data_IF_442086505484
#
_entry.id   IF_442086505484
#
_cell.length_a   1.000
_cell.length_b   1.000
_cell.length_c   1.000
_cell.angle_alpha   90.00
_cell.angle_beta   90.00
_cell.angle_gamma   90.00
#
_symmetry.space_group_name_H-M   'P 1'
#
loop_
_entity.id
_entity.type
_entity.pdbx_description
1 polymer ?
#
# COMPACT_ATOMS: atom_id res chain seq x y z
N UNK A 1 -79.05 41.58 -134.45
CA UNK A 1 -77.68 41.23 -133.73
C UNK A 1 -78.39 40.61 -132.40
N UNK A 2 -78.23 39.62 -131.51
CA UNK A 2 -78.18 39.46 -130.42
C UNK A 2 -77.05 39.66 -129.43
N UNK A 3 -77.22 40.36 -128.47
CA UNK A 3 -76.11 40.47 -127.64
C UNK A 3 -76.77 40.07 -125.81
N UNK A 4 -76.27 38.67 -125.94
CA UNK A 4 -77.05 38.30 -124.47
C UNK A 4 -76.19 39.02 -123.12
N UNK A 5 -76.58 40.23 -122.88
CA UNK A 5 -75.95 40.91 -121.70
C UNK A 5 -76.59 40.12 -120.64
N UNK A 6 -76.05 38.86 -119.73
CA UNK A 6 -76.71 38.51 -118.78
C UNK A 6 -76.64 39.57 -117.70
N UNK A 7 -77.39 40.40 -117.33
CA UNK A 7 -77.42 41.58 -116.44
C UNK A 7 -78.56 41.43 -116.16
N UNK A 8 -78.76 40.61 -114.70
CA UNK A 8 -80.01 40.42 -113.78
C UNK A 8 -79.87 42.01 -113.34
N UNK A 9 -80.76 42.82 -114.05
CA UNK A 9 -81.61 43.97 -113.63
C UNK A 9 -82.38 43.89 -112.09
N UNK A 10 -81.35 43.24 -110.77
CA UNK A 10 -82.22 43.64 -109.70
C UNK A 10 -81.55 44.22 -108.83
N UNK A 11 -81.08 45.77 -108.73
CA UNK A 11 -80.32 46.30 -108.15
C UNK A 11 -81.64 47.65 -108.19
N UNK A 12 -82.68 47.18 -108.08
CA UNK A 12 -83.65 48.60 -108.09
C UNK A 12 -83.03 48.76 -105.92
N UNK A 13 -83.31 49.68 -104.89
CA UNK A 13 -82.94 50.37 -104.39
C UNK A 13 -83.57 49.61 -103.05
N UNK A 14 -84.44 48.72 -103.27
CA UNK A 14 -85.41 47.64 -102.31
C UNK A 14 -84.92 46.23 -102.18
N UNK A 15 -84.15 46.27 -103.12
CA UNK A 15 -83.52 44.51 -103.11
C UNK A 15 -82.29 43.91 -101.96
N UNK A 16 -81.46 45.31 -101.34
CA UNK A 16 -81.01 44.88 -100.42
C UNK A 16 -81.61 44.72 -99.26
N UNK A 17 -81.63 43.29 -98.43
CA UNK A 17 -82.38 42.97 -97.21
C UNK A 17 -81.58 44.54 -95.91
N UNK A 18 -82.21 44.73 -95.21
CA UNK A 18 -82.39 45.54 -94.62
C UNK A 18 -80.82 45.53 -93.54
N UNK A 19 -80.43 44.20 -93.33
CA UNK A 19 -78.93 43.74 -93.01
C UNK A 19 -77.83 44.37 -93.39
N UNK A 20 -77.59 44.38 -94.76
CA UNK A 20 -76.34 45.34 -95.66
C UNK A 20 -76.82 46.17 -95.68
N UNK A 21 -77.65 47.38 -95.58
CA UNK A 21 -77.75 48.52 -95.69
C UNK A 21 -77.30 49.13 -94.33
N UNK A 22 -77.19 48.60 -92.91
CA UNK A 22 -76.50 48.97 -92.19
C UNK A 22 -75.25 48.57 -92.04
N UNK A 23 -74.38 49.59 -91.86
CA UNK A 23 -72.70 49.38 -91.06
C UNK A 23 -72.74 48.33 -90.00
N UNK A 24 -72.62 46.82 -90.06
CA UNK A 24 -72.25 46.39 -89.64
C UNK A 24 -71.35 46.16 -88.12
N UNK A 25 -70.49 47.20 -88.57
CA UNK A 25 -68.85 47.60 -87.51
C UNK A 25 -69.44 48.64 -87.17
N UNK A 26 -69.96 48.83 -85.69
CA UNK A 26 -70.25 49.99 -84.91
C UNK A 26 -68.93 49.61 -84.31
N UNK A 27 -68.66 50.99 -83.88
CA UNK A 27 -67.36 51.01 -82.70
C UNK A 27 -67.75 50.95 -81.21
N UNK A 28 -67.31 50.11 -80.33
CA UNK A 28 -67.96 50.66 -79.09
C UNK A 28 -67.91 51.98 -78.59
N UNK A 29 -68.61 51.96 -77.51
CA UNK A 29 -68.86 53.34 -76.64
C UNK A 29 -67.74 53.75 -75.92
N UNK A 30 -67.48 54.82 -76.22
CA UNK A 30 -66.04 55.51 -75.96
C UNK A 30 -65.23 54.79 -76.71
N UNK A 31 -64.79 54.21 -77.70
CA UNK A 31 -63.66 53.67 -78.32
C UNK A 31 -62.26 54.88 -78.61
N UNK A 32 -62.76 55.74 -79.26
CA UNK A 32 -62.27 56.88 -79.51
C UNK A 32 -61.50 57.54 -78.05
N UNK A 33 -62.31 58.11 -77.26
CA UNK A 33 -61.71 58.68 -75.77
C UNK A 33 -60.81 57.69 -75.49
N UNK A 34 -61.15 56.28 -75.20
CA UNK A 34 -60.13 55.27 -74.88
C UNK A 34 -58.65 54.90 -75.95
N UNK A 35 -59.54 55.13 -76.85
CA UNK A 35 -57.96 54.84 -77.90
C UNK A 35 -56.25 55.75 -77.74
N UNK A 36 -56.46 56.87 -77.28
CA UNK A 36 -55.55 57.77 -77.08
C UNK A 36 -54.78 57.05 -75.35
N UNK A 37 -55.49 57.05 -74.21
CA UNK A 37 -55.18 56.34 -72.95
C UNK A 37 -54.50 54.73 -73.67
N UNK A 38 -54.91 54.06 -74.15
CA UNK A 38 -54.88 52.67 -74.97
C UNK A 38 -53.34 52.87 -75.98
N UNK A 39 -53.24 53.82 -76.82
CA UNK A 39 -51.93 53.87 -77.71
C UNK A 39 -50.43 54.21 -76.61
N UNK A 40 -51.27 55.42 -75.69
CA UNK A 40 -49.94 55.86 -74.31
C UNK A 40 -49.66 54.67 -73.62
N UNK A 41 -50.57 53.42 -72.93
CA UNK A 41 -50.43 52.68 -71.83
C UNK A 41 -49.50 51.74 -73.07
N UNK A 42 -49.89 51.25 -74.32
CA UNK A 42 -48.93 50.15 -75.29
C UNK A 42 -47.71 50.75 -75.60
N UNK A 43 -47.52 52.34 -75.90
CA UNK A 43 -46.16 52.56 -76.16
C UNK A 43 -45.65 53.20 -74.90
N UNK A 44 -46.00 52.77 -73.47
CA UNK A 44 -45.08 52.63 -72.35
C UNK A 44 -44.79 51.35 -71.78
N UNK A 45 -45.88 50.90 -72.16
CA UNK A 45 -45.39 48.90 -72.15
C UNK A 45 -44.02 48.63 -73.25
N UNK A 46 -44.13 49.33 -74.17
CA UNK A 46 -42.72 48.63 -75.14
C UNK A 46 -41.68 49.87 -75.12
N UNK A 47 -41.84 51.04 -74.30
CA UNK A 47 -40.99 51.74 -73.81
C UNK A 47 -40.12 50.95 -72.64
N UNK A 48 -40.64 49.91 -71.87
CA UNK A 48 -40.59 49.08 -70.69
C UNK A 48 -39.78 48.20 -70.70
N UNK A 49 -39.33 47.69 -72.10
CA UNK A 49 -38.36 46.29 -72.40
C UNK A 49 -36.58 47.44 -72.14
N UNK A 50 -36.15 47.11 -71.37
CA UNK A 50 -34.49 45.73 -71.01
C UNK A 50 -34.27 46.80 -69.49
N UNK A 51 -34.89 46.97 -68.56
CA UNK A 51 -34.49 46.75 -67.07
C UNK A 51 -35.42 45.76 -66.51
N UNK A 52 -35.10 44.88 -65.65
CA UNK A 52 -35.26 43.56 -64.93
C UNK A 52 -35.62 44.78 -63.48
N UNK A 53 -37.23 45.82 -63.57
CA UNK A 53 -37.29 46.55 -62.54
C UNK A 53 -38.39 46.17 -61.57
N UNK A 54 -38.38 44.68 -61.72
CA UNK A 54 -38.98 43.85 -60.64
C UNK A 54 -38.36 42.81 -60.05
N UNK A 55 -37.41 43.19 -58.94
CA UNK A 55 -36.48 42.04 -58.20
C UNK A 55 -37.41 41.58 -57.37
N UNK A 56 -37.88 40.52 -57.54
CA UNK A 56 -38.66 39.12 -56.68
C UNK A 56 -37.86 38.94 -55.40
N UNK A 57 -38.77 39.27 -54.08
CA UNK A 57 -37.65 39.18 -53.15
C UNK A 57 -37.19 37.94 -52.67
N UNK A 58 -36.06 37.74 -52.24
CA UNK A 58 -35.50 36.10 -51.86
C UNK A 58 -36.41 35.49 -50.79
N UNK A 59 -36.90 34.68 -51.23
CA UNK A 59 -37.44 33.78 -50.60
C UNK A 59 -39.02 33.82 -51.31
N UNK A 60 -39.38 34.76 -51.89
CA UNK A 60 -40.77 34.79 -52.26
C UNK A 60 -41.43 33.67 -52.66
N UNK A 61 -40.95 32.97 -54.05
CA UNK A 61 -41.41 31.39 -54.58
C UNK A 61 -41.42 30.38 -53.18
N UNK A 62 -40.30 30.04 -52.51
CA UNK A 62 -40.33 29.53 -51.51
C UNK A 62 -41.53 29.38 -50.12
N UNK A 63 -42.15 30.59 -49.67
CA UNK A 63 -43.16 30.73 -49.04
C UNK A 63 -44.68 31.03 -49.46
N UNK A 64 -44.39 31.28 -51.01
CA UNK A 64 -45.90 31.14 -52.14
C UNK A 64 -46.49 29.37 -51.98
N UNK A 65 -45.92 28.59 -51.87
CA UNK A 65 -46.91 27.57 -51.74
C UNK A 65 -47.39 27.72 -49.57
N UNK A 66 -46.83 27.69 -48.73
CA UNK A 66 -47.19 27.63 -47.65
C UNK A 66 -48.61 29.04 -47.68
N UNK A 67 -47.98 30.39 -48.10
CA UNK A 67 -49.15 31.38 -48.29
C UNK A 67 -50.18 30.89 -48.67
N UNK A 68 -50.34 30.57 -50.23
CA UNK A 68 -51.69 30.15 -50.81
C UNK A 68 -52.43 28.71 -49.62
N UNK A 69 -51.57 27.78 -49.13
CA UNK A 69 -52.20 26.66 -48.34
C UNK A 69 -53.01 27.03 -47.05
N UNK A 70 -52.10 28.51 -46.73
CA UNK A 70 -52.72 28.66 -45.33
C UNK A 70 -54.02 29.88 -46.01
N UNK A 71 -53.95 30.51 -47.16
CA UNK A 71 -55.24 31.23 -47.68
C UNK A 71 -56.02 30.49 -47.69
N UNK A 72 -55.72 29.20 -48.65
CA UNK A 72 -57.09 27.90 -48.49
C UNK A 72 -57.14 27.90 -46.93
N UNK A 73 -56.68 27.27 -46.10
CA UNK A 73 -57.25 27.10 -45.05
C UNK A 73 -57.50 27.88 -44.47
N UNK A 74 -57.62 29.11 -44.17
CA UNK A 74 -58.21 30.44 -43.40
C UNK A 74 -59.78 30.34 -43.93
N UNK A 75 -59.92 30.32 -45.51
CA UNK A 75 -60.80 30.44 -46.09
C UNK A 75 -61.94 29.13 -45.91
N UNK A 76 -61.60 28.22 -46.05
CA UNK A 76 -61.95 27.24 -45.31
C UNK A 76 -62.28 26.98 -44.12
N UNK A 77 -62.07 27.62 -42.99
CA UNK A 77 -62.22 28.58 -42.00
C UNK A 77 -63.42 29.04 -41.93
N UNK A 78 -63.31 30.24 -42.00
CA UNK A 78 -64.31 31.43 -42.63
C UNK A 78 -65.52 30.87 -43.05
N UNK A 79 -65.87 29.83 -43.58
CA UNK A 79 -66.61 29.47 -44.02
C UNK A 79 -67.64 27.99 -42.76
N UNK A 80 -67.12 28.16 -41.76
CA UNK A 80 -67.74 26.83 -40.96
C UNK A 80 -67.71 28.36 -39.64
N UNK A 81 -68.71 28.22 -39.14
CA UNK A 81 -69.01 29.38 -38.20
C UNK A 81 -68.96 28.45 -36.48
N UNK A 82 -68.73 27.27 -36.50
CA UNK A 82 -68.55 25.88 -35.72
C UNK A 82 -67.24 25.95 -35.41
N UNK A 83 -66.72 26.24 -35.22
CA UNK A 83 -65.11 25.44 -35.05
C UNK A 83 -64.66 25.63 -33.56
N UNK A 84 -65.39 23.89 -33.21
CA UNK A 84 -65.01 23.82 -31.81
C UNK A 84 -63.51 22.97 -31.77
N UNK A 85 -62.77 23.92 -30.74
CA UNK A 85 -61.49 23.52 -30.50
C UNK A 85 -61.57 21.66 -30.02
N UNK A 86 -60.76 20.65 -31.09
CA UNK A 86 -60.64 19.27 -30.34
C UNK A 86 -60.31 19.36 -29.06
N UNK A 87 -60.73 17.85 -28.41
CA UNK A 87 -61.15 17.64 -27.47
C UNK A 87 -59.22 17.43 -26.87
N UNK A 88 -58.50 17.58 -25.85
CA UNK A 88 -57.10 18.01 -26.32
C UNK A 88 -56.59 19.02 -26.62
N UNK A 89 -57.40 19.33 -27.86
CA UNK A 89 -56.05 20.00 -28.43
C UNK A 89 -55.20 20.97 -27.31
N UNK A 90 -55.74 21.81 -26.45
CA UNK A 90 -54.71 23.09 -25.91
C UNK A 90 -53.98 22.04 -24.81
N UNK A 91 -54.30 20.92 -24.07
CA UNK A 91 -53.11 19.65 -23.72
C UNK A 91 -52.56 19.71 -24.31
N UNK A 92 -52.53 18.90 -25.49
CA UNK A 92 -51.24 18.33 -26.56
C UNK A 92 -50.44 19.78 -27.04
N UNK A 93 -51.22 20.62 -27.40
CA UNK A 93 -50.34 21.85 -27.65
C UNK A 93 -49.64 22.89 -26.34
N UNK A 94 -50.24 22.61 -25.63
CA UNK A 94 -49.33 23.34 -24.00
C UNK A 94 -47.81 21.69 -24.08
N UNK A 95 -48.09 20.89 -24.00
CA UNK A 95 -47.38 19.78 -23.54
C UNK A 95 -46.28 19.87 -25.11
N UNK A 96 -46.52 20.10 -26.39
CA UNK A 96 -45.93 20.31 -27.24
C UNK A 96 -44.65 21.84 -27.41
N UNK A 97 -45.52 22.44 -26.77
CA UNK A 97 -44.61 23.83 -26.26
C UNK A 97 -43.54 23.51 -25.57
N UNK A 98 -43.72 22.69 -24.12
CA UNK A 98 -42.99 22.60 -23.04
C UNK A 98 -41.87 21.60 -23.74
N UNK A 99 -42.26 21.17 -24.29
CA UNK A 99 -41.22 19.59 -25.15
C UNK A 99 -40.22 20.60 -26.12
N UNK A 100 -40.50 21.47 -26.96
CA UNK A 100 -40.16 22.57 -27.36
C UNK A 100 -39.14 23.63 -27.07
N UNK A 101 -39.42 24.17 -25.67
CA UNK A 101 -38.86 24.84 -25.08
C UNK A 101 -38.17 24.02 -23.95
N UNK A 102 -38.16 23.08 -23.58
CA UNK A 102 -37.04 21.99 -23.00
C UNK A 102 -35.99 21.56 -24.03
N UNK A 103 -36.29 21.27 -25.07
CA UNK A 103 -35.78 20.97 -26.37
C UNK A 103 -34.56 22.10 -27.03
N UNK A 104 -35.03 23.05 -26.79
CA UNK A 104 -34.06 24.71 -27.11
C UNK A 104 -33.35 24.78 -25.89
N UNK A 105 -33.49 24.81 -24.90
CA UNK A 105 -32.75 24.92 -23.63
C UNK A 105 -32.29 24.04 -23.35
N UNK A 106 -31.95 22.39 -23.75
CA UNK A 106 -31.18 21.64 -23.74
C UNK A 106 -29.87 21.82 -24.69
N UNK A 107 -30.81 22.30 -26.32
CA UNK A 107 -29.16 22.41 -27.45
C UNK A 107 -29.07 23.75 -27.03
N UNK A 108 -29.31 25.02 -26.14
CA UNK A 108 -28.25 25.93 -25.76
C UNK A 108 -27.36 25.32 -24.96
N UNK A 109 -27.13 24.35 -24.27
CA UNK A 109 -26.38 24.02 -23.04
C UNK A 109 -25.72 22.55 -23.69
N UNK A 110 -25.19 22.48 -24.82
CA UNK A 110 -25.29 20.77 -25.55
C UNK A 110 -24.29 21.43 -26.94
N UNK A 111 -22.94 21.20 -27.11
CA UNK A 111 -21.96 21.68 -28.17
C UNK A 111 -21.81 20.64 -29.02
N UNK A 112 -22.85 20.06 -29.37
CA UNK A 112 -23.16 18.70 -30.49
C UNK A 112 -24.82 17.93 -30.63
N UNK A 113 -24.93 18.54 -31.71
CA UNK A 113 -25.87 16.96 -31.60
C UNK A 113 -25.13 15.71 -31.68
N UNK A 114 -26.41 14.91 -30.57
CA UNK A 114 -26.22 13.50 -30.31
C UNK A 114 -25.73 12.98 -29.23
N UNK A 115 -26.27 11.76 -28.32
CA UNK A 115 -25.75 11.54 -27.11
C UNK A 115 -24.22 10.79 -27.49
N UNK A 116 -23.50 11.22 -27.04
CA UNK A 116 -22.00 10.83 -27.02
C UNK A 116 -21.96 10.12 -25.67
N UNK A 117 -21.74 8.75 -26.04
CA UNK A 117 -21.60 7.64 -24.87
C UNK A 117 -20.14 7.84 -24.05
N UNK A 118 -20.56 8.29 -22.79
CA UNK A 118 -18.47 8.53 -22.01
C UNK A 118 -17.83 7.78 -22.16
N UNK A 119 -16.55 8.17 -22.14
CA UNK A 119 -15.45 7.51 -22.23
C UNK A 119 -15.15 6.35 -21.40
N UNK A 120 -15.16 5.39 -21.74
CA UNK A 120 -15.27 4.27 -20.84
C UNK A 120 -16.61 3.76 -20.41
N UNK A 121 -18.03 4.44 -20.81
CA UNK A 121 -19.21 4.12 -20.35
C UNK A 121 -19.40 2.26 -20.44
N UNK A 122 -18.74 1.63 -21.30
CA UNK A 122 -19.50 0.28 -21.81
C UNK A 122 -18.33 -0.87 -20.50
N UNK A 123 -17.08 -0.15 -19.93
CA UNK A 123 -16.50 -0.82 -19.12
C UNK A 123 -16.68 -0.52 -17.92
N UNK A 124 -17.00 0.79 -17.53
CA UNK A 124 -17.98 1.12 -16.11
C UNK A 124 -19.36 0.39 -15.98
N UNK A 125 -20.48 0.31 -16.99
CA UNK A 125 -21.36 -0.80 -17.26
C UNK A 125 -21.18 -2.18 -16.93
N UNK A 126 -20.37 -2.52 -17.26
CA UNK A 126 -19.78 -4.00 -17.18
C UNK A 126 -19.45 -3.68 -15.81
N UNK A 127 -18.81 -3.11 -15.32
CA UNK A 127 -18.34 -3.66 -13.62
C UNK A 127 -19.56 -3.32 -12.96
N UNK A 128 -20.29 -2.00 -12.80
CA UNK A 128 -21.45 -1.62 -12.32
C UNK A 128 -22.19 -3.04 -12.26
N UNK A 129 -22.72 -3.69 -13.65
CA UNK A 129 -24.03 -4.93 -13.47
C UNK A 129 -23.38 -6.13 -13.01
N UNK A 130 -22.01 -5.99 -12.92
CA UNK A 130 -21.61 -7.38 -12.09
C UNK A 130 -21.47 -7.33 -10.27
N UNK A 131 -21.14 -6.02 -10.40
CA UNK A 131 -21.08 -5.45 -8.71
C UNK A 131 -22.33 -5.77 -8.52
N UNK A 132 -23.63 -5.23 -9.17
CA UNK A 132 -24.88 -5.53 -8.50
C UNK A 132 -25.39 -6.86 -8.47
N UNK A 133 -25.31 -7.62 -9.57
CA UNK A 133 -25.52 -8.98 -9.46
C UNK A 133 -25.19 -9.92 -8.49
N UNK A 134 -23.69 -9.61 -8.25
CA UNK A 134 -22.50 -10.04 -6.92
C UNK A 134 -23.50 -9.33 -5.37
N UNK A 135 -23.52 -8.07 -5.32
CA UNK A 135 -24.57 -7.89 -4.54
C UNK A 135 -25.34 -8.48 -3.93
N UNK A 136 -26.30 -8.72 -4.92
CA UNK A 136 -27.58 -9.49 -4.99
C UNK A 136 -28.18 -10.89 -4.38
N UNK A 137 -26.57 -11.36 -5.00
CA UNK A 137 -26.00 -12.90 -4.57
C UNK A 137 -25.90 -13.15 -3.24
N UNK A 138 -25.03 -12.12 -2.70
CA UNK A 138 -24.53 -11.83 -1.32
C UNK A 138 -25.67 -11.97 -0.66
N UNK A 139 -26.71 -11.04 -0.94
CA UNK A 139 -27.95 -10.55 -0.41
C UNK A 139 -28.61 -11.81 0.01
N UNK A 140 -28.42 -13.10 -1.16
CA UNK A 140 -29.76 -13.80 -0.79
C UNK A 140 -28.91 -15.47 -0.33
N UNK A 141 -27.60 -14.86 -0.23
CA UNK A 141 -26.86 -16.36 0.37
C UNK A 141 -26.65 -15.55 1.92
N UNK A 142 -26.50 -14.80 2.61
CA UNK A 142 -25.84 -14.27 3.60
C UNK A 142 -27.43 -13.28 4.48
N UNK A 143 -28.65 -14.27 5.06
CA UNK A 143 -29.53 -13.62 5.54
C UNK A 143 -29.14 -12.59 6.88
N UNK A 144 -28.33 -12.54 6.81
CA UNK A 144 -27.34 -11.11 8.13
C UNK A 144 -26.42 -10.53 7.56
N UNK A 145 -26.32 -9.28 7.82
CA UNK A 145 -25.24 -8.71 7.12
C UNK A 145 -23.58 -8.99 7.89
N UNK A 146 -23.26 -10.38 7.49
CA UNK A 146 -22.17 -10.85 7.46
C UNK A 146 -21.18 -10.36 8.75
N UNK A 147 -21.84 -9.24 9.37
CA UNK A 147 -20.72 -8.80 10.59
C UNK A 147 -21.54 -9.04 11.65
N UNK A 148 -21.61 -10.12 12.53
CA UNK A 148 -21.64 -10.79 13.66
C UNK A 148 -20.47 -10.40 14.31
N UNK A 149 -21.10 -9.87 15.71
CA UNK A 149 -18.88 -9.49 16.30
C UNK A 149 -19.21 -10.59 17.05
N UNK A 150 -18.18 -11.08 17.29
CA UNK A 150 -17.65 -12.93 18.19
C UNK A 150 -17.98 -12.07 19.47
N UNK A 151 -18.83 -13.23 20.22
CA UNK A 151 -19.49 -13.22 21.43
C UNK A 151 -18.62 -12.55 22.54
N UNK A 152 -16.94 -12.78 22.45
CA UNK A 152 -15.84 -12.22 23.21
C UNK A 152 -15.26 -10.81 22.76
N UNK A 153 -15.78 -10.25 21.74
CA UNK A 153 -14.92 -8.82 21.21
C UNK A 153 -15.18 -7.60 22.24
N UNK A 154 -16.93 -8.02 23.07
CA UNK A 154 -16.57 -6.77 23.84
C UNK A 154 -16.35 -6.96 24.89
N UNK A 155 -15.74 -7.77 25.80
CA UNK A 155 -15.01 -8.42 26.85
C UNK A 155 -13.69 -8.18 26.42
N UNK A 156 -13.26 -8.79 25.14
CA UNK A 156 -11.50 -8.51 25.11
C UNK A 156 -11.52 -7.03 24.77
N UNK A 157 -12.46 -6.08 23.99
CA UNK A 157 -12.04 -4.50 24.08
C UNK A 157 -11.93 -4.12 25.34
N UNK A 158 -12.81 -4.31 26.09
CA UNK A 158 -12.65 -3.91 27.59
C UNK A 158 -11.99 -4.18 28.25
N UNK A 159 -11.23 -5.51 28.70
CA UNK A 159 -9.85 -6.07 29.07
C UNK A 159 -8.55 -5.23 28.29
N UNK A 160 -8.83 -4.45 26.31
CA UNK A 160 -7.51 -3.99 26.63
C UNK A 160 -7.62 -2.61 26.29
N UNK A 161 -8.97 -2.39 26.80
CA UNK A 161 -8.82 -0.67 27.16
C UNK A 161 -8.13 -0.18 28.35
N UNK A 162 -8.73 -1.13 29.29
CA UNK A 162 -7.98 -1.28 30.79
C UNK A 162 -6.68 -1.28 30.97
N UNK A 163 -6.20 -2.31 29.80
CA UNK A 163 -5.01 -2.71 29.81
C UNK A 163 -4.05 -1.32 29.24
N UNK A 164 -4.81 -0.69 28.22
CA UNK A 164 -3.96 0.24 27.89
C UNK A 164 -3.92 1.33 28.77
N UNK A 165 -4.99 2.15 29.44
CA UNK A 165 -4.92 3.17 30.50
C UNK A 165 -4.11 2.26 31.50
N UNK A 166 -4.18 1.24 31.80
CA UNK A 166 -2.93 1.11 33.31
C UNK A 166 -1.60 1.07 32.81
N UNK A 167 -0.99 1.03 31.58
CA UNK A 167 -0.08 1.10 30.87
C UNK A 167 0.24 2.76 30.38
N UNK A 168 -0.55 3.21 30.01
CA UNK A 168 -0.47 4.87 29.70
C UNK A 168 -0.25 5.23 31.44
N UNK A 169 -0.77 5.54 32.32
CA UNK A 169 -1.13 5.80 33.79
C UNK A 169 0.14 4.92 33.91
N UNK A 170 1.06 3.88 33.95
CA UNK A 170 2.42 4.03 33.95
C UNK A 170 3.64 4.38 33.76
N UNK A 171 3.75 4.65 32.68
CA UNK A 171 4.14 5.55 31.28
C UNK A 171 4.68 6.84 32.34
N UNK A 172 3.14 7.63 32.38
CA UNK A 172 3.47 8.79 32.97
C UNK A 172 3.68 9.05 34.90
N UNK A 173 3.77 8.02 34.94
CA UNK A 173 4.31 7.44 36.83
C UNK A 173 5.65 7.52 37.00
N UNK A 174 6.21 6.67 35.65
CA UNK A 174 7.93 6.24 35.83
C UNK A 174 8.34 7.38 34.93
N UNK A 175 9.28 7.61 35.28
CA UNK A 175 10.30 8.74 34.37
C UNK A 175 11.23 7.80 33.73
N UNK A 176 11.60 6.71 33.89
CA UNK A 176 12.52 5.66 33.34
C UNK A 176 11.56 4.68 32.58
N UNK A 177 11.97 4.89 30.98
CA UNK A 177 11.35 3.88 30.23
C UNK A 177 12.07 2.24 30.73
N UNK A 178 11.06 1.58 30.84
CA UNK A 178 11.29 0.04 31.12
C UNK A 178 12.28 -0.24 31.96
N UNK A 179 11.94 -1.96 32.11
CA UNK A 179 12.42 -3.14 32.70
C UNK A 179 14.16 -2.69 32.47
N UNK A 180 14.62 -2.53 33.49
CA UNK A 180 16.10 -2.76 33.31
C UNK A 180 16.54 -4.10 33.82
N UNK A 181 17.11 -4.43 32.45
CA UNK A 181 17.89 -6.06 32.28
C UNK A 181 18.59 -5.75 33.56
N UNK A 182 18.70 -6.98 34.72
CA UNK A 182 19.39 -6.97 35.79
C UNK A 182 21.30 -7.41 35.03
N UNK A 183 21.63 -6.65 35.85
CA UNK A 183 23.50 -6.71 35.41
C UNK A 183 23.89 -7.87 34.54
N UNK A 184 23.50 -9.05 35.50
CA UNK A 184 24.16 -10.25 35.24
C UNK A 184 23.03 -11.01 34.55
N UNK A 185 22.23 -10.15 33.99
CA UNK A 185 21.31 -11.19 33.13
C UNK A 185 21.44 -11.79 32.02
N UNK A 186 22.36 -11.28 31.11
CA UNK A 186 22.82 -11.39 29.93
C UNK A 186 23.97 -12.40 29.82
N UNK A 187 24.95 -12.38 31.34
CA UNK A 187 25.94 -13.53 31.42
C UNK A 187 25.51 -14.69 32.25
N UNK A 188 24.32 -14.77 32.51
CA UNK A 188 23.81 -15.91 33.05
C UNK A 188 22.42 -16.44 32.47
N UNK A 189 22.05 -15.86 31.35
CA UNK A 189 20.87 -16.46 30.44
C UNK A 189 21.25 -17.63 29.73
N UNK A 190 22.60 -17.71 29.09
CA UNK A 190 22.86 -18.84 28.48
C UNK A 190 22.68 -20.33 29.52
N UNK A 191 23.86 -20.12 30.69
CA UNK A 191 23.73 -21.01 31.74
C UNK A 191 22.05 -21.34 32.28
N UNK A 192 21.10 -20.64 32.02
CA UNK A 192 19.50 -20.35 32.18
C UNK A 192 19.01 -21.25 31.59
N UNK A 193 19.44 -21.12 29.91
CA UNK A 193 18.65 -21.42 29.26
C UNK A 193 19.20 -23.39 28.91
N UNK A 194 20.93 -23.12 28.94
CA UNK A 194 21.18 -24.80 29.33
C UNK A 194 20.38 -25.67 30.61
N UNK A 195 20.64 -24.99 31.58
CA UNK A 195 19.79 -25.54 32.89
C UNK A 195 18.21 -26.00 33.00
N UNK A 196 17.21 -25.22 31.98
CA UNK A 196 15.85 -25.30 31.12
C UNK A 196 15.80 -26.35 30.65
N UNK A 197 16.93 -26.34 29.21
CA UNK A 197 16.72 -27.37 28.34
C UNK A 197 16.62 -29.16 29.26
N UNK A 198 17.65 -28.54 30.00
CA UNK A 198 18.65 -29.80 30.44
C UNK A 198 17.05 -30.58 31.69
N UNK A 199 16.31 -29.63 32.25
CA UNK A 199 15.36 -30.36 32.71
C UNK A 199 14.52 -30.90 32.02
N UNK A 200 13.60 -29.85 31.18
CA UNK A 200 12.68 -30.26 30.25
C UNK A 200 13.25 -31.74 29.55
N UNK A 201 14.49 -32.01 29.27
CA UNK A 201 14.55 -33.22 28.97
C UNK A 201 14.87 -34.40 29.62
N UNK A 202 15.17 -34.38 30.93
CA UNK A 202 15.23 -34.66 32.34
C UNK A 202 13.37 -35.19 32.64
N UNK A 203 12.76 -34.09 32.25
CA UNK A 203 11.15 -34.55 32.20
C UNK A 203 10.65 -35.24 31.00
N UNK A 204 11.24 -35.28 30.21
CA UNK A 204 10.94 -36.43 28.97
C UNK A 204 11.32 -37.77 29.34
N UNK A 205 12.30 -38.07 30.29
CA UNK A 205 12.90 -39.40 30.53
C UNK A 205 12.47 -39.77 31.32
N UNK A 206 12.17 -38.88 32.52
CA UNK A 206 11.26 -39.35 33.95
C UNK A 206 10.08 -39.26 34.02
N UNK A 207 9.55 -40.58 34.56
CA UNK A 207 8.04 -40.29 34.70
C UNK A 207 7.61 -39.38 35.76
N UNK A 208 8.18 -39.32 36.87
CA UNK A 208 7.87 -39.14 38.33
C UNK A 208 9.32 -37.76 38.94
N UNK A 209 8.92 -36.72 39.41
CA UNK A 209 10.08 -35.87 40.08
C UNK A 209 10.91 -36.85 40.91
N UNK A 210 10.37 -37.77 41.54
CA UNK A 210 11.59 -38.64 42.52
C UNK A 210 11.60 -38.02 43.78
N UNK A 211 10.73 -36.61 43.94
CA UNK A 211 10.56 -36.76 45.31
C UNK A 211 9.08 -36.76 45.99
N UNK A 212 8.72 -37.73 46.05
CA UNK A 212 7.57 -37.82 47.04
C UNK A 212 7.78 -37.63 48.06
N UNK A 213 6.58 -36.71 48.86
CA UNK A 213 6.70 -36.30 50.25
C UNK A 213 6.28 -37.75 51.54
N UNK A 214 7.40 -38.08 52.28
CA UNK A 214 6.70 -39.53 53.05
C UNK A 214 5.28 -39.34 53.47
N UNK A 215 4.53 -40.09 53.91
CA UNK A 215 3.17 -40.56 54.25
C UNK A 215 3.31 -39.73 55.44
N UNK A 216 2.50 -38.61 55.92
CA UNK A 216 1.91 -38.29 57.36
C UNK A 216 3.39 -36.92 57.60
N UNK A 217 4.17 -36.09 56.96
CA UNK A 217 5.23 -36.06 56.84
C UNK A 217 4.93 -34.08 57.22
N UNK A 218 3.71 -33.98 56.26
CA UNK A 218 2.83 -32.66 57.11
C UNK A 218 1.83 -32.72 58.33
N UNK A 219 2.04 -33.82 58.45
CA UNK A 219 0.59 -34.10 59.70
C UNK A 219 1.96 -33.65 60.65
N UNK A 220 2.73 -35.18 60.69
CA UNK A 220 3.81 -34.54 62.28
C UNK A 220 4.32 -33.37 61.92
N UNK A 221 5.03 -32.68 61.68
CA UNK A 221 5.19 -31.10 61.21
C UNK A 221 5.03 -30.60 62.15
N UNK A 222 3.82 -30.34 62.42
CA UNK A 222 3.31 -29.33 63.10
C UNK A 222 3.45 -29.89 64.70
N UNK A 223 3.31 -31.06 64.89
CA UNK A 223 3.78 -31.57 66.51
C UNK A 223 4.87 -31.38 66.90
N UNK A 224 5.57 -32.08 65.50
CA UNK A 224 7.19 -31.90 66.01
C UNK A 224 7.53 -30.34 66.31
N UNK A 225 7.11 -29.57 65.74
CA UNK A 225 7.57 -27.95 65.93
C UNK A 225 7.17 -27.44 67.35
N UNK A 226 6.06 -28.08 67.50
CA UNK A 226 5.23 -27.23 68.90
C UNK A 226 6.06 -28.15 69.67
N UNK A 227 6.72 -29.74 69.81
CA UNK A 227 7.93 -30.20 70.69
C UNK A 227 8.77 -29.95 70.76
N UNK A 228 9.56 -29.33 69.85
CA UNK A 228 11.07 -28.83 69.88
C UNK A 228 10.75 -27.96 70.18
N UNK A 229 9.79 -26.62 70.06
CA UNK A 229 9.51 -25.21 71.15
C UNK A 229 9.24 -25.51 72.34
N UNK A 230 8.71 -26.74 73.15
CA UNK A 230 8.43 -26.63 74.43
C UNK A 230 9.78 -27.53 74.67
N UNK A 231 10.18 -28.27 74.39
CA UNK A 231 11.68 -28.75 74.53
C UNK A 231 12.46 -27.49 74.73
N UNK A 232 12.82 -26.49 74.12
CA UNK A 232 13.40 -25.80 74.20
C UNK A 232 13.04 -25.33 75.44
N UNK A 233 12.54 -24.80 76.00
CA UNK A 233 11.98 -23.93 77.11
C UNK A 233 12.73 -24.74 78.26
N UNK A 234 12.79 -25.87 78.15
CA UNK A 234 13.14 -26.63 79.62
C UNK A 234 14.56 -27.45 79.20
N UNK A 235 15.65 -27.17 78.19
CA UNK A 235 16.88 -28.10 78.16
C UNK A 235 17.90 -27.05 78.63
N UNK A 236 18.75 -27.40 80.03
CA UNK A 236 19.80 -27.34 80.60
C UNK A 236 20.66 -28.06 79.56
N UNK A 237 21.10 -27.63 78.38
CA UNK A 237 21.94 -28.39 77.51
C UNK A 237 23.08 -29.01 78.71
N UNK A 238 23.20 -30.36 78.63
CA UNK A 238 24.09 -30.93 78.76
C UNK A 238 25.92 -30.76 77.88
N UNK A 239 26.66 -30.16 78.75
CA UNK A 239 28.02 -29.47 78.11
C UNK A 239 28.24 -30.78 77.23
N UNK A 240 28.06 -30.51 75.99
CA UNK A 240 28.69 -31.53 75.34
C UNK A 240 30.32 -31.18 74.95
N UNK A 241 31.12 -32.14 75.66
CA UNK A 241 32.53 -31.90 75.97
C UNK A 241 33.53 -31.74 74.56
N UNK A 242 33.78 -30.56 74.89
CA UNK A 242 34.37 -29.97 73.51
C UNK A 242 35.69 -30.49 73.36
N UNK A 243 35.83 -31.94 72.60
CA UNK A 243 37.22 -32.07 72.04
C UNK A 243 37.93 -31.82 71.15
N UNK A 244 38.66 -30.45 71.21
CA UNK A 244 39.70 -30.02 70.42
C UNK A 244 40.28 -31.05 69.53
N UNK A 245 40.33 -30.89 68.29
CA UNK A 245 41.30 -31.82 67.55
C UNK A 245 42.27 -31.02 67.70
N UNK A 246 43.11 -31.84 67.83
CA UNK A 246 45.11 -31.62 67.91
C UNK A 246 45.20 -30.99 66.36
N UNK A 247 46.10 -30.16 66.63
CA UNK A 247 46.85 -29.47 65.42
C UNK A 247 47.26 -30.72 64.12
N UNK A 248 46.83 -30.57 62.67
CA UNK A 248 47.44 -31.55 61.78
C UNK A 248 48.91 -31.82 62.06
N UNK A 249 49.19 -32.99 62.23
CA UNK A 249 50.36 -33.68 62.56
C UNK A 249 51.32 -33.25 60.78
N UNK A 250 52.54 -32.00 61.10
CA UNK A 250 52.42 -31.80 59.40
C UNK A 250 53.18 -33.03 58.23
N UNK A 251 54.00 -33.95 59.19
CA UNK A 251 54.17 -34.91 58.26
C UNK A 251 53.40 -35.83 57.26
N UNK A 252 51.93 -35.67 57.71
CA UNK A 252 51.07 -36.03 56.38
C UNK A 252 51.28 -35.02 55.07
N UNK A 253 51.49 -33.95 55.12
CA UNK A 253 51.51 -32.99 54.16
C UNK A 253 52.79 -33.10 53.01
N UNK A 254 53.54 -33.87 53.32
CA UNK A 254 54.65 -34.37 52.31
C UNK A 254 54.08 -35.96 51.87
N UNK A 255 53.73 -36.72 52.47
CA UNK A 255 53.02 -37.60 51.45
C UNK A 255 52.14 -37.17 50.31
N UNK A 256 50.74 -36.54 50.53
CA UNK A 256 50.21 -35.95 49.82
C UNK A 256 50.70 -35.35 48.36
N UNK A 257 52.04 -34.41 48.37
CA UNK A 257 52.67 -33.99 46.98
C UNK A 257 53.21 -35.33 45.78
N UNK A 258 53.45 -36.38 47.05
CA UNK A 258 53.74 -37.60 46.48
C UNK A 258 53.16 -38.56 45.71
N UNK A 259 51.90 -38.36 46.57
CA UNK A 259 50.47 -38.75 45.73
C UNK A 259 49.90 -38.18 44.78
N UNK A 260 49.73 -37.29 44.75
CA UNK A 260 49.40 -36.19 43.84
C UNK A 260 50.49 -36.37 41.92
N UNK A 261 51.32 -36.48 42.61
CA UNK A 261 52.34 -36.77 41.48
C UNK A 261 52.30 -38.00 41.03
N UNK A 262 52.32 -39.08 41.75
CA UNK A 262 52.48 -39.74 40.87
C UNK A 262 51.13 -40.54 40.22
N UNK A 263 49.69 -39.89 40.66
CA UNK A 263 48.29 -39.50 39.95
C UNK A 263 48.42 -39.03 39.08
N UNK A 264 48.90 -37.76 38.75
CA UNK A 264 49.59 -36.90 38.14
C UNK A 264 50.20 -37.85 36.67
N UNK A 265 51.51 -38.33 36.93
CA UNK A 265 52.20 -39.57 36.18
C UNK A 265 51.26 -40.37 35.79
N UNK A 266 50.67 -40.83 36.39
CA UNK A 266 49.80 -42.53 36.12
C UNK A 266 48.83 -42.21 35.05
N UNK A 267 47.78 -40.90 34.96
CA UNK A 267 47.35 -40.14 34.33
C UNK A 267 47.72 -40.03 33.09
N UNK A 268 49.08 -39.08 32.91
CA UNK A 268 49.55 -38.77 31.63
C UNK A 268 50.01 -39.88 31.22
N UNK A 269 50.63 -40.99 31.51
CA UNK A 269 51.22 -41.94 30.94
C UNK A 269 50.29 -43.00 30.46
N UNK A 270 48.78 -42.77 31.04
CA UNK A 270 48.43 -43.58 30.15
C UNK A 270 47.63 -42.96 28.71
N UNK A 271 47.06 -41.87 29.06
CA UNK A 271 47.04 -41.17 28.31
C UNK A 271 47.93 -40.93 26.85
N UNK A 272 49.62 -40.72 27.15
CA UNK A 272 50.10 -40.81 26.15
C UNK A 272 50.35 -41.56 25.48
N UNK A 273 50.46 -43.19 25.74
CA UNK A 273 50.52 -44.19 25.70
C UNK A 273 49.17 -45.09 24.38
N UNK A 274 48.09 -44.10 24.86
CA UNK A 274 46.85 -44.46 23.90
C UNK A 274 46.65 -43.04 22.86
N UNK A 275 47.71 -42.40 22.95
CA UNK A 275 47.82 -41.19 21.60
C UNK A 275 48.61 -41.64 20.79
N UNK A 276 49.54 -42.46 21.11
CA UNK A 276 50.53 -42.99 20.24
C UNK A 276 50.29 -44.18 19.41
N UNK A 277 49.15 -44.73 19.33
CA UNK A 277 49.03 -45.76 18.42
C UNK A 277 48.26 -45.31 17.06
N UNK A 278 47.57 -43.80 17.16
CA UNK A 278 46.58 -43.78 16.31
C UNK A 278 47.38 -42.30 15.24
N UNK A 279 48.51 -41.82 14.89
CA UNK A 279 48.74 -40.72 14.16
C UNK A 279 49.95 -41.07 13.31
N UNK A 280 50.54 -41.33 12.66
CA UNK A 280 51.09 -40.99 11.45
C UNK A 280 50.38 -39.67 10.41
N UNK A 281 50.73 -38.58 10.41
CA UNK A 281 50.31 -37.86 9.72
C UNK A 281 51.60 -36.45 10.27
N UNK A 282 52.22 -36.08 9.23
CA UNK A 282 52.58 -34.81 9.50
C UNK A 282 52.47 -33.52 9.59
N UNK A 283 52.77 -32.61 10.77
CA UNK A 283 52.71 -31.70 10.74
C UNK A 283 53.52 -30.82 11.74
N UNK A 284 54.80 -30.35 10.40
CA UNK A 284 55.63 -29.08 10.93
C UNK A 284 54.77 -28.14 9.96
N UNK A 285 54.82 -27.04 11.14
CA UNK A 285 54.33 -25.11 10.54
C UNK A 285 53.14 -25.23 11.48
N UNK A 286 52.14 -25.83 11.76
CA UNK A 286 50.66 -25.44 13.06
C UNK A 286 51.55 -24.27 14.01
N UNK A 287 52.04 -25.35 14.96
CA UNK A 287 52.11 -24.92 15.66
C UNK A 287 53.43 -23.30 15.97
N UNK A 288 53.98 -22.67 15.41
CA UNK A 288 54.42 -21.78 15.39
C UNK A 288 53.98 -20.71 14.27
N UNK A 289 53.06 -20.90 13.63
CA UNK A 289 51.79 -19.57 13.19
C UNK A 289 51.12 -19.67 14.41
N UNK A 290 50.28 -19.83 15.01
CA UNK A 290 49.29 -19.92 16.07
C UNK A 290 49.97 -19.42 16.75
N UNK A 291 51.48 -19.46 17.82
CA UNK A 291 52.23 -18.75 18.70
C UNK A 291 53.11 -17.21 17.94
N UNK A 292 52.79 -17.18 16.55
CA UNK A 292 53.68 -15.89 15.90
C UNK A 292 52.07 -15.24 16.15
N UNK A 293 50.95 -15.59 15.81
CA UNK A 293 49.86 -15.08 16.33
C UNK A 293 49.44 -14.18 17.51
N UNK A 294 49.99 -15.57 18.59
CA UNK A 294 49.31 -14.66 19.91
C UNK A 294 50.41 -13.55 20.81
N UNK A 295 52.19 -13.73 20.16
CA UNK A 295 52.63 -13.03 20.18
C UNK A 295 51.91 -11.46 20.03
N UNK A 296 51.38 -11.17 18.24
CA UNK A 296 51.49 -9.97 18.07
C UNK A 296 50.45 -9.46 18.66
N UNK A 297 49.69 -10.10 19.46
CA UNK A 297 48.37 -9.54 20.27
C UNK A 297 48.66 -9.36 21.43
N UNK A 298 49.73 -8.84 21.94
CA UNK A 298 50.12 -8.72 23.54
C UNK A 298 50.00 -7.20 22.91
N UNK A 299 49.48 -6.31 24.01
CA UNK A 299 49.38 -4.80 24.20
C UNK A 299 50.87 -4.11 24.64
N UNK A 300 50.92 -3.33 24.19
CA UNK A 300 52.74 -2.87 24.17
C UNK A 300 52.69 -2.54 25.98
N UNK A 301 51.73 -2.07 26.64
CA UNK A 301 51.58 -1.71 28.30
C UNK A 301 52.08 -3.07 28.37
N UNK A 302 51.55 -4.33 28.75
CA UNK A 302 51.21 -5.23 29.57
C UNK A 302 52.78 -5.69 29.05
N UNK A 303 53.43 -5.54 28.26
CA UNK A 303 55.02 -5.93 27.98
C UNK A 303 55.84 -5.36 28.90
N UNK A 304 55.64 -3.83 28.84
CA UNK A 304 56.15 -3.29 29.70
C UNK A 304 55.67 -3.12 31.43
N UNK A 305 54.47 -3.48 31.57
CA UNK A 305 54.03 -4.11 32.69
C UNK A 305 54.72 -5.15 33.24
N UNK A 306 55.35 -6.43 32.62
CA UNK A 306 55.72 -7.74 32.82
C UNK A 306 57.41 -7.13 32.92
N UNK A 307 58.18 -6.77 31.72
CA UNK A 307 59.21 -6.00 31.71
C UNK A 307 59.57 -5.67 33.38
N UNK A 308 59.05 -4.12 33.93
CA UNK A 308 58.70 -3.39 34.67
C UNK A 308 58.85 -4.67 35.97
N UNK A 309 57.74 -5.54 36.09
CA UNK A 309 57.79 -6.32 37.69
C UNK A 309 58.86 -7.49 37.50
N UNK A 310 59.38 -7.73 36.18
CA UNK A 310 60.46 -8.97 36.20
C UNK A 310 62.11 -8.14 35.91
N UNK A 311 62.12 -7.23 35.64
CA UNK A 311 63.52 -6.11 35.65
C UNK A 311 63.87 -6.20 37.39
N UNK A 312 65.13 -6.33 36.89
CA UNK A 312 65.89 -6.40 38.69
C UNK A 312 66.67 -4.93 38.44
N UNK A 313 67.23 -4.15 39.61
CA UNK A 313 67.45 -2.69 39.59
C UNK A 313 69.27 -2.07 38.44
N UNK A 314 69.39 -3.40 38.37
CA UNK A 314 70.50 -2.92 37.79
C UNK A 314 70.35 -3.10 35.88
N UNK A 315 69.14 -4.38 35.91
CA UNK A 315 68.87 -3.92 34.36
C UNK A 315 68.05 -2.62 33.64
N UNK A 316 67.29 -2.14 34.97
CA UNK A 316 66.46 -0.66 34.43
C UNK A 316 67.62 0.18 34.00
N UNK A 317 69.03 0.33 34.61
CA UNK A 317 70.13 1.29 34.73
C UNK A 317 70.42 1.22 33.35
N UNK A 318 70.69 -0.05 32.55
CA UNK A 318 71.25 -0.93 31.53
C UNK A 318 70.13 -0.48 30.24
N UNK A 319 68.87 -0.62 30.40
CA UNK A 319 67.63 0.15 29.62
C UNK A 319 67.55 1.82 29.63
N UNK A 320 68.01 2.41 30.16
CA UNK A 320 68.12 3.70 30.48
C UNK A 320 69.15 4.49 29.60
N UNK A 321 69.96 3.64 29.29
CA UNK A 321 71.28 3.77 28.17
C UNK A 321 70.91 4.02 26.48
N UNK A 322 69.82 3.26 26.69
CA UNK A 322 68.85 3.34 25.06
C UNK A 322 67.70 3.82 24.82
N UNK A 323 67.17 4.43 25.64
CA UNK A 323 65.93 5.38 26.15
C UNK A 323 65.73 6.38 24.88
N UNK A 324 67.48 6.84 24.78
CA UNK A 324 67.42 8.05 23.44
C UNK A 324 67.55 7.19 21.82
N UNK A 325 66.82 7.56 20.90
CA UNK A 325 66.40 6.87 19.75
C UNK A 325 67.41 7.20 18.90
N UNK A 326 68.64 7.71 19.49
CA UNK A 326 70.20 7.88 18.53
C UNK A 326 70.84 6.62 19.23
N UNK A 327 70.62 5.90 20.71
CA UNK A 327 71.85 5.31 20.38
C UNK A 327 71.68 3.50 20.44
N UNK A 328 69.77 3.50 19.76
CA UNK A 328 69.64 2.25 19.09
C UNK A 328 70.99 0.94 18.39
N UNK A 329 71.02 -0.17 18.99
CA UNK A 329 71.73 -0.39 18.05
C UNK A 329 71.05 -0.99 16.74
N UNK A 330 71.71 -0.77 15.58
CA UNK A 330 71.06 -1.09 14.68
C UNK A 330 70.97 -2.29 13.89
N UNK A 331 71.39 -3.38 14.55
CA UNK A 331 70.99 -4.22 14.95
C UNK A 331 70.37 -5.35 15.92
N UNK A 332 69.29 -5.29 15.38
CA UNK A 332 68.40 -5.68 17.02
C UNK A 332 68.48 -6.36 17.99
N UNK A 333 67.98 -5.89 19.23
CA UNK A 333 68.42 -7.13 20.08
C UNK A 333 68.01 -8.81 19.90
N UNK A 334 69.60 -9.14 20.56
CA UNK A 334 69.48 -10.54 20.52
C UNK A 334 70.03 -10.99 19.00
N UNK A 335 70.94 -10.13 18.57
CA UNK A 335 71.56 -11.09 17.09
C UNK A 335 72.89 -11.53 17.91
N UNK A 336 73.33 -11.24 18.90
CA UNK A 336 74.55 -11.56 19.31
C UNK A 336 74.92 -13.08 20.19
N UNK A 337 73.51 -12.96 20.20
CA UNK A 337 73.49 -14.57 20.86
C UNK A 337 73.36 -15.63 20.21
N UNK A 338 74.25 -16.33 19.79
CA UNK A 338 74.16 -17.66 19.12
C UNK A 338 73.33 -18.51 19.93
N UNK A 339 72.27 -19.58 18.57
CA UNK A 339 71.55 -20.52 19.17
C UNK A 339 72.01 -21.62 20.26
N UNK A 340 73.35 -21.75 20.17
CA UNK A 340 74.08 -22.29 20.85
C UNK A 340 74.47 -21.95 22.26
N UNK A 341 74.31 -20.75 22.70
CA UNK A 341 74.16 -20.47 23.99
C UNK A 341 73.02 -20.43 24.58
N UNK A 342 72.32 -19.95 23.81
CA UNK A 342 70.53 -20.03 24.03
C UNK A 342 70.47 -21.89 24.49
N UNK A 343 70.71 -22.61 23.87
CA UNK A 343 70.62 -24.09 24.15
C UNK A 343 71.15 -24.35 25.43
N UNK A 344 73.05 -24.06 25.58
CA UNK A 344 73.30 -24.46 26.57
C UNK A 344 72.62 -23.63 28.13
N UNK A 345 72.26 -22.48 27.91
CA UNK A 345 71.44 -22.06 28.79
C UNK A 345 70.37 -22.58 29.65
N UNK A 346 69.52 -23.30 28.51
CA UNK A 346 67.98 -23.74 28.71
C UNK A 346 68.82 -25.03 29.46
N UNK A 347 69.76 -25.69 29.36
CA UNK A 347 70.47 -26.86 29.41
C UNK A 347 70.53 -27.15 30.76
N UNK A 348 71.44 -25.65 31.20
CA UNK A 348 71.61 -25.59 32.62
C UNK A 348 70.69 -25.01 33.79
N UNK A 349 69.34 -24.74 33.26
CA UNK A 349 68.19 -24.16 33.97
C UNK A 349 67.18 -25.16 34.26
N UNK A 350 67.02 -26.48 33.65
CA UNK A 350 65.89 -27.67 33.93
C UNK A 350 67.44 -28.47 34.67
#
# INVERSE_FOLDING_TARGET
MKENSTYHDGLEPTNLPESLRKNPFGVPENYFEDLESKIIAHVSLGKCSDEDVFEVPEGYFDSLPDRIMGGIAMESIAAINDFDIPEHYEAVLTDSIFHRIAEEKLKEKIQSDGFKVPVNYEHALEYDIFARITAEELKNTVPTDGFTIPADYMQALESSIFARIATEKLKNSISTDGYTVPGDYEQTLEDNIFARIAVDQLKQKVSNDGFEVPPHYFERLSDTIVDTIRHNDNVVLPETPIRRLGRPKKWYARYAVAASLTMTLGLGGYWGYQYQSQNTISADNTAEQQLSQHLSEIPKQEIINYLAASASGDDMIYMSQYTDETNLPTKGFGTNVSKQDIEDYLNYSL
#
